data_IF_253702859591
#
_entry.id   IF_253702859591
#
_cell.length_a   1.000
_cell.length_b   1.000
_cell.length_c   1.000
_cell.angle_alpha   90.00
_cell.angle_beta   90.00
_cell.angle_gamma   90.00
#
_symmetry.space_group_name_H-M   'P 1'
#
loop_
_entity.id
_entity.type
_entity.pdbx_description
1 polymer ?
#
# COMPACT_ATOMS: atom_id res chain seq x y z
N UNK A 1 7.13 24.59 21.85
CA UNK A 1 5.90 24.18 21.10
C UNK A 1 6.31 22.91 21.32
N UNK A 2 4.64 22.57 22.13
CA UNK A 2 4.85 20.91 22.47
C UNK A 2 4.16 19.98 21.33
N UNK A 3 5.11 19.22 21.56
CA UNK A 3 4.68 18.12 20.84
C UNK A 3 3.71 16.72 21.47
N UNK A 4 2.70 16.99 21.01
CA UNK A 4 1.11 16.33 21.70
C UNK A 4 1.23 14.97 20.40
N UNK A 5 2.32 13.76 21.12
CA UNK A 5 2.12 12.17 20.58
C UNK A 5 0.67 11.30 21.49
N UNK A 6 -0.18 11.64 20.80
CA UNK A 6 -1.34 10.72 21.11
C UNK A 6 -1.64 9.62 20.52
N UNK A 7 -0.52 9.05 19.33
CA UNK A 7 -0.72 8.25 18.59
C UNK A 7 -0.30 6.77 19.40
N UNK A 8 -0.66 6.38 20.33
CA UNK A 8 -0.24 4.93 21.08
C UNK A 8 0.05 3.42 20.60
N UNK A 9 0.85 2.92 20.62
CA UNK A 9 0.91 2.18 20.13
C UNK A 9 0.47 0.42 20.54
N UNK A 10 -1.13 0.01 20.56
CA UNK A 10 -0.75 -1.35 21.23
C UNK A 10 -0.53 -2.60 20.26
N UNK A 11 -0.24 -3.75 20.92
CA UNK A 11 -0.45 -4.84 20.22
C UNK A 11 -1.99 -5.30 20.40
N UNK A 12 -2.63 -6.28 19.13
CA UNK A 12 -4.15 -6.84 19.12
C UNK A 12 -3.79 -7.27 20.45
N UNK A 13 -3.12 -8.70 20.94
CA UNK A 13 -3.68 -8.56 22.39
C UNK A 13 -3.32 -7.96 23.06
N UNK A 14 -2.90 -6.91 23.52
CA UNK A 14 -2.85 -5.70 24.56
C UNK A 14 -4.23 -5.12 24.43
N UNK A 15 -4.98 -4.71 23.04
CA UNK A 15 -6.05 -4.07 23.20
C UNK A 15 -7.23 -5.21 23.61
N UNK A 16 -7.33 -6.41 22.93
CA UNK A 16 -7.92 -7.69 23.77
C UNK A 16 -7.60 -7.20 25.53
N UNK A 17 -6.85 -7.52 25.71
CA UNK A 17 -6.78 -7.54 26.98
C UNK A 17 -7.42 -6.26 27.71
N UNK A 18 -7.26 -4.93 27.35
CA UNK A 18 -7.84 -3.33 27.82
C UNK A 18 -9.33 -3.94 27.66
N UNK A 19 -9.97 -3.98 26.86
CA UNK A 19 -11.14 -4.69 26.66
C UNK A 19 -11.87 -5.77 27.39
N UNK A 20 -11.43 -6.40 27.64
CA UNK A 20 -11.81 -7.51 28.77
C UNK A 20 -11.93 -6.84 30.30
N UNK A 21 -10.83 -6.13 30.35
CA UNK A 21 -10.69 -5.41 31.66
C UNK A 21 -11.43 -3.91 32.00
N UNK A 22 -12.16 -3.85 30.80
CA UNK A 22 -12.97 -2.67 30.89
C UNK A 22 -12.68 -1.63 30.38
N UNK A 23 -10.62 -1.44 30.69
CA UNK A 23 -9.93 -0.24 30.71
C UNK A 23 -10.35 1.01 29.33
N UNK A 24 -11.62 1.10 28.72
CA UNK A 24 -12.23 1.62 27.56
C UNK A 24 -11.96 3.29 28.30
N UNK A 25 -11.04 4.12 27.89
CA UNK A 25 -11.23 5.91 28.94
C UNK A 25 -13.12 5.90 27.87
N UNK A 26 -13.77 5.29 26.75
CA UNK A 26 -14.88 6.37 26.39
C UNK A 26 -15.97 5.27 27.06
N UNK A 27 -17.14 6.11 27.14
CA UNK A 27 -18.35 5.89 27.65
C UNK A 27 -19.17 4.96 26.56
N UNK A 28 -19.14 3.67 26.86
CA UNK A 28 -20.25 3.10 25.43
C UNK A 28 -21.48 2.94 25.80
N UNK A 29 -21.90 3.18 26.75
CA UNK A 29 -23.23 3.16 27.41
C UNK A 29 -23.96 4.23 26.79
N UNK A 30 -23.41 5.42 27.13
CA UNK A 30 -24.01 6.84 25.97
C UNK A 30 -24.14 6.78 24.65
N UNK A 31 -22.80 5.78 23.91
CA UNK A 31 -22.78 5.97 22.95
C UNK A 31 -23.89 5.03 22.07
N UNK A 32 -23.73 3.71 22.96
CA UNK A 32 -24.79 2.90 22.72
C UNK A 32 -26.92 3.70 22.61
N UNK A 33 -26.86 4.69 23.73
CA UNK A 33 -28.13 5.12 23.49
C UNK A 33 -28.52 6.30 22.72
N UNK A 34 -27.76 6.68 21.85
CA UNK A 34 -27.61 7.97 20.99
C UNK A 34 -28.27 7.40 20.11
N UNK A 35 -29.31 8.30 19.54
CA UNK A 35 -30.27 7.35 18.86
C UNK A 35 -29.88 8.33 17.23
N UNK A 36 -30.02 8.06 15.98
CA UNK A 36 -29.61 8.16 14.48
C UNK A 36 -29.69 9.53 14.60
N UNK A 37 -31.22 10.07 14.76
CA UNK A 37 -31.77 11.63 15.00
C UNK A 37 -30.91 12.55 15.72
N UNK A 38 -30.24 11.87 16.92
CA UNK A 38 -29.11 12.81 17.62
C UNK A 38 -27.59 13.22 16.67
N UNK A 39 -27.01 12.17 16.24
CA UNK A 39 -26.40 11.92 14.99
C UNK A 39 -26.76 12.85 13.90
N UNK A 40 -27.88 12.47 13.33
CA UNK A 40 -27.91 13.57 12.41
C UNK A 40 -28.41 14.87 12.74
N UNK A 41 -28.88 15.55 13.82
CA UNK A 41 -28.49 16.86 14.59
C UNK A 41 -27.14 17.62 14.91
N UNK A 42 -26.23 16.16 15.39
CA UNK A 42 -25.05 16.96 15.83
C UNK A 42 -24.20 17.25 14.19
N UNK A 43 -24.22 16.09 13.34
CA UNK A 43 -23.44 16.49 11.76
C UNK A 43 -23.84 17.88 11.47
N UNK A 44 -25.28 18.06 11.24
CA UNK A 44 -25.96 19.27 11.01
C UNK A 44 -25.51 20.30 11.54
N UNK A 45 -24.78 20.49 12.83
CA UNK A 45 -24.89 21.28 13.68
C UNK A 45 -23.16 21.63 13.43
N UNK A 46 -22.23 20.79 12.92
CA UNK A 46 -20.91 20.71 13.22
C UNK A 46 -20.29 21.67 11.90
N UNK A 47 -19.44 22.82 12.58
CA UNK A 47 -19.07 23.57 11.59
C UNK A 47 -17.76 22.90 10.59
N UNK A 48 -17.63 22.10 11.14
CA UNK A 48 -16.26 21.09 10.03
C UNK A 48 -16.87 20.73 9.62
N UNK A 49 -18.20 20.07 9.26
CA UNK A 49 -18.50 18.53 8.28
C UNK A 49 -19.03 20.21 7.46
N UNK A 50 -19.31 21.38 7.57
CA UNK A 50 -20.12 22.13 6.53
C UNK A 50 -19.58 22.35 4.79
N UNK A 51 -18.19 21.91 4.69
CA UNK A 51 -18.05 21.94 3.68
C UNK A 51 -17.13 20.48 2.87
N UNK A 52 -17.78 19.20 4.09
CA UNK A 52 -17.15 18.15 3.04
C UNK A 52 -17.98 17.20 2.22
N UNK A 53 -17.93 18.01 1.31
CA UNK A 53 -18.85 17.35 -0.06
C UNK A 53 -17.27 16.81 -0.44
N UNK A 54 -17.20 15.27 -0.10
CA UNK A 54 -16.12 14.18 -0.32
C UNK A 54 -16.86 13.35 -1.77
N UNK A 55 -16.44 13.22 -3.04
CA UNK A 55 -16.33 12.59 -4.25
C UNK A 55 -15.99 11.57 -4.06
N UNK A 56 -16.66 10.56 -2.97
CA UNK A 56 -15.36 9.04 -2.98
C UNK A 56 -15.88 8.27 -4.79
N UNK A 57 -16.56 8.57 -5.44
CA UNK A 57 -16.77 7.75 -6.72
C UNK A 57 -15.44 7.82 -7.61
N UNK A 58 -14.45 8.68 -7.19
CA UNK A 58 -13.25 8.59 -8.03
C UNK A 58 -11.96 7.75 -7.00
N UNK A 59 -12.51 7.41 -6.02
CA UNK A 59 -11.99 6.95 -4.27
C UNK A 59 -10.95 5.57 -5.78
N UNK A 60 -10.15 5.54 -6.10
CA UNK A 60 -9.34 4.32 -6.56
C UNK A 60 -8.57 3.75 -5.28
N UNK A 61 -9.47 2.55 -4.93
CA UNK A 61 -9.10 1.24 -4.31
C UNK A 61 -7.75 0.64 -4.70
N UNK A 62 -6.71 1.38 -4.21
CA UNK A 62 -5.40 0.34 -4.36
C UNK A 62 -5.26 -1.13 -3.27
N UNK A 63 -5.80 -1.88 -4.06
CA UNK A 63 -5.45 -2.72 -2.82
C UNK A 63 -4.04 -3.13 -2.51
N UNK A 64 -3.76 -2.74 -1.63
CA UNK A 64 -2.16 -3.05 -0.94
C UNK A 64 -1.61 -4.37 -1.75
N UNK A 65 -1.12 -4.68 -2.85
CA UNK A 65 -0.53 -5.75 -3.31
C UNK A 65 0.68 -6.33 -2.35
N UNK A 66 0.25 -7.14 -1.96
CA UNK A 66 1.10 -7.85 -0.91
C UNK A 66 2.01 -7.92 -1.43
N UNK A 67 3.52 -7.06 -0.88
CA UNK A 67 4.79 -7.93 -1.69
C UNK A 67 4.88 -9.36 -1.32
N UNK A 68 5.02 -10.04 -2.52
CA UNK A 68 5.61 -11.34 -2.36
C UNK A 68 7.16 -11.46 -2.37
N UNK A 69 7.48 -12.08 -1.43
CA UNK A 69 8.79 -12.61 -0.80
C UNK A 69 9.16 -13.73 -2.14
N UNK A 70 10.28 -13.61 -2.98
CA UNK A 70 10.78 -14.52 -4.38
C UNK A 70 12.50 -14.26 -4.05
N UNK A 71 12.34 -15.44 -3.77
CA UNK A 71 14.26 -15.98 -3.99
C UNK A 71 14.30 -15.97 -5.24
N UNK A 72 15.32 -15.48 -5.64
CA UNK A 72 16.29 -14.78 -7.27
C UNK A 72 17.52 -14.62 -7.24
N UNK A 73 18.14 -15.19 -7.91
CA UNK A 73 19.56 -14.96 -8.23
C UNK A 73 20.04 -13.44 -8.73
N UNK A 74 20.88 -12.28 -8.19
CA UNK A 74 20.86 -11.44 -8.80
C UNK A 74 22.95 -11.29 -8.85
N UNK A 75 23.25 -10.83 -9.82
CA UNK A 75 24.74 -10.80 -9.68
C UNK A 75 24.94 -10.17 -8.93
N UNK A 76 26.53 -10.35 -8.74
CA UNK A 76 27.11 -9.46 -7.23
C UNK A 76 27.54 -8.45 -7.50
N UNK A 77 27.73 -7.84 -9.04
CA UNK A 77 28.42 -6.59 -9.09
C UNK A 77 26.89 -5.47 -9.38
N UNK A 78 25.97 -6.16 -9.96
CA UNK A 78 24.39 -5.79 -9.63
C UNK A 78 23.94 -5.64 -8.27
N UNK A 79 24.07 -6.05 -7.28
CA UNK A 79 23.83 -6.29 -6.02
C UNK A 79 24.61 -5.13 -5.38
N UNK A 80 26.10 -4.98 -5.24
CA UNK A 80 26.75 -4.52 -5.07
C UNK A 80 26.39 -2.75 -5.03
N UNK A 81 25.76 -2.56 -6.62
CA UNK A 81 25.71 -0.85 -7.37
C UNK A 81 24.41 -0.70 -6.55
N UNK A 82 23.52 -1.43 -6.13
CA UNK A 82 22.21 -1.13 -5.19
C UNK A 82 22.62 -1.21 -4.34
N UNK A 83 23.71 -1.40 -3.53
CA UNK A 83 23.92 -1.67 -2.25
C UNK A 83 24.40 -0.30 -1.94
N UNK A 84 25.24 0.38 -2.43
CA UNK A 84 26.46 1.77 -2.51
C UNK A 84 25.03 3.34 -2.74
N UNK A 85 23.66 2.79 -2.57
CA UNK A 85 22.99 3.57 -2.72
C UNK A 85 22.02 3.73 -1.51
N UNK A 86 22.87 2.82 -0.33
CA UNK A 86 22.04 2.79 1.06
C UNK A 86 20.58 2.43 1.45
N UNK A 87 20.42 2.61 2.58
CA UNK A 87 19.01 2.13 3.00
C UNK A 87 18.13 1.87 2.27
N UNK A 88 17.55 0.85 1.90
CA UNK A 88 16.44 0.48 1.03
C UNK A 88 16.65 0.28 -0.54
N UNK A 89 17.71 0.00 -0.80
CA UNK A 89 18.06 -0.53 -2.31
C UNK A 89 17.48 -1.83 -2.85
N UNK A 90 16.84 -2.74 -2.30
CA UNK A 90 15.35 -3.62 -2.08
C UNK A 90 14.45 -2.91 -2.87
N UNK A 91 13.82 -1.90 -2.18
CA UNK A 91 12.55 -0.65 -2.77
C UNK A 91 13.30 -0.38 -4.19
N UNK A 92 14.79 0.03 -4.05
CA UNK A 92 14.94 0.18 -5.51
C UNK A 92 15.16 -0.44 -6.73
N UNK A 93 15.08 -2.12 -6.48
CA UNK A 93 15.17 -2.29 -6.80
C UNK A 93 13.89 -2.59 -7.73
N UNK A 94 12.90 -2.98 -6.82
CA UNK A 94 11.72 -3.11 -7.58
C UNK A 94 11.23 -2.40 -8.04
N UNK A 95 11.14 -0.82 -7.76
CA UNK A 95 11.19 0.22 -8.74
C UNK A 95 11.53 -0.07 -9.92
N UNK A 96 12.83 -0.41 -10.18
CA UNK A 96 13.58 -0.75 -11.62
C UNK A 96 12.74 -1.63 -12.39
N UNK A 97 12.67 -2.32 -11.72
CA UNK A 97 11.56 -4.12 -12.22
C UNK A 97 10.29 -3.31 -12.52
N UNK A 98 9.90 -2.24 -11.76
CA UNK A 98 8.31 -2.12 -12.25
C UNK A 98 8.37 -1.04 -13.35
N UNK A 99 9.64 0.07 -13.71
CA UNK A 99 9.65 0.68 -14.87
C UNK A 99 9.67 -0.18 -16.19
N UNK A 100 10.83 -1.29 -16.01
CA UNK A 100 10.89 -2.06 -16.70
C UNK A 100 9.53 -2.89 -17.66
N UNK A 101 8.91 -3.63 -16.49
CA UNK A 101 7.64 -4.21 -16.85
C UNK A 101 6.35 -3.29 -17.67
N UNK A 102 6.52 -1.99 -17.30
CA UNK A 102 5.28 -1.13 -17.58
C UNK A 102 6.16 -0.41 -18.94
N UNK A 103 7.61 -0.39 -19.40
CA UNK A 103 7.94 -0.14 -20.31
C UNK A 103 7.69 -1.13 -21.11
N UNK A 104 8.08 -2.98 -21.11
CA UNK A 104 7.69 -3.87 -21.61
C UNK A 104 6.58 -4.24 -22.02
N UNK A 105 5.36 -3.57 -21.33
CA UNK A 105 3.77 -3.64 -21.70
C UNK A 105 3.24 -2.66 -22.52
N UNK A 106 4.08 -1.39 -22.44
CA UNK A 106 3.99 0.08 -23.52
C UNK A 106 4.44 -0.71 -25.38
N UNK A 107 5.42 -1.91 -25.13
CA UNK A 107 5.43 -2.15 -26.52
C UNK A 107 4.81 -3.12 -26.98
N UNK A 108 3.59 -2.99 -28.00
CA UNK A 108 2.91 -4.04 -28.34
C UNK A 108 3.32 -4.85 -29.35
N UNK A 109 3.95 -5.88 -29.97
CA UNK A 109 3.59 -6.51 -30.50
C UNK A 109 5.06 -6.28 -31.37
N UNK A 110 6.19 -6.78 -31.20
CA UNK A 110 7.50 -6.74 -31.94
C UNK A 110 7.07 -7.83 -32.63
N UNK A 111 6.86 -8.18 -33.90
CA UNK A 111 7.10 -9.63 -34.38
C UNK A 111 8.60 -10.22 -34.27
N UNK A 112 9.18 -11.41 -33.57
CA UNK A 112 9.98 -12.43 -33.59
C UNK A 112 10.06 -12.57 -35.63
N UNK A 113 11.01 -11.79 -35.82
CA UNK A 113 11.28 -12.51 -37.82
C UNK A 113 11.94 -13.49 -37.25
N UNK A 114 10.73 -14.45 -38.24
CA UNK A 114 10.90 -15.10 -38.61
C UNK A 114 11.74 -15.25 -40.53
N UNK A 115 12.91 -16.00 -40.33
CA UNK A 115 13.65 -15.79 -41.67
C UNK A 115 15.32 -16.94 -41.29
N UNK A 116 15.25 -17.86 -41.44
CA UNK A 116 14.63 -19.20 -42.71
C UNK A 116 15.85 -19.87 -42.54
N UNK A 117 14.94 -21.38 -42.00
CA UNK A 117 15.59 -22.60 -42.46
C UNK A 117 17.80 -22.91 -43.13
N UNK A 118 18.27 -23.34 -41.83
CA UNK A 118 19.17 -24.32 -42.64
C UNK A 118 19.24 -25.25 -44.17
N UNK A 119 20.35 -24.85 -44.36
CA UNK A 119 21.36 -25.98 -45.79
C UNK A 119 22.92 -25.60 -45.86
N UNK A 120 22.94 -26.36 -45.15
CA UNK A 120 23.92 -27.93 -45.76
C UNK A 120 25.80 -27.32 -45.54
N UNK A 121 25.93 -28.71 -44.65
CA UNK A 121 27.35 -29.07 -44.68
C UNK A 121 27.64 -29.67 -45.68
N UNK A 122 28.56 -29.91 -46.11
CA UNK A 122 29.27 -31.10 -47.37
C UNK A 122 29.71 -30.05 -48.84
N UNK A 123 30.74 -29.74 -48.90
CA UNK A 123 31.73 -30.74 -49.41
C UNK A 123 33.09 -29.73 -49.58
#
# INVERSE_FOLDING_TARGET
MKNDKHAVRHSSADLTAMFEHGDSESDWDAVKALTDADVDAAVATDPDEADLEIDWSQAVIHPESRKKIVTMRVDADVLAFFREQGRGYQTKINSVLRAYMDHAREEPDRPLRSGGTNSRRSS
#
